data_IF_014422051749
#
_entry.id   IF_014422051749
#
_cell.length_a   1.000
_cell.length_b   1.000
_cell.length_c   1.000
_cell.angle_alpha   90.00
_cell.angle_beta   90.00
_cell.angle_gamma   90.00
#
_symmetry.space_group_name_H-M   'P 1'
#
loop_
_entity.id
_entity.type
_entity.pdbx_description
1 polymer ?
#
# COMPACT_ATOMS: atom_id res chain seq x y z
N UNK A 1 -7.99 -23.50 -13.04
CA UNK A 1 -8.90 -23.21 -11.85
C UNK A 1 -9.56 -22.26 -12.06
N UNK A 2 -11.21 -22.31 -11.78
CA UNK A 2 -11.92 -21.21 -12.14
C UNK A 2 -11.98 -20.09 -11.43
N UNK A 3 -12.70 -19.18 -12.00
CA UNK A 3 -11.83 -17.85 -10.83
C UNK A 3 -12.83 -17.46 -9.51
N UNK A 4 -13.57 -18.18 -9.07
CA UNK A 4 -14.27 -18.81 -8.18
C UNK A 4 -13.70 -19.16 -7.16
N UNK A 5 -12.85 -20.25 -7.23
CA UNK A 5 -11.51 -21.26 -6.49
C UNK A 5 -10.61 -20.05 -6.05
N UNK A 6 -9.96 -19.35 -7.07
CA UNK A 6 -9.04 -18.49 -7.47
C UNK A 6 -8.70 -17.54 -5.91
N UNK A 7 -10.62 -17.01 -5.67
CA UNK A 7 -11.26 -16.32 -4.95
C UNK A 7 -11.51 -16.52 -3.35
N UNK A 8 -11.11 -17.92 -3.82
CA UNK A 8 -12.35 -18.36 -2.28
C UNK A 8 -10.40 -18.38 -1.96
N UNK A 9 -9.87 -18.99 -2.46
CA UNK A 9 -8.03 -19.30 -2.15
C UNK A 9 -7.28 -18.09 -1.76
N UNK A 10 -7.47 -17.05 -2.14
CA UNK A 10 -7.60 -15.71 -1.73
C UNK A 10 -7.62 -15.12 -0.64
N UNK A 11 -8.97 -15.55 -0.12
CA UNK A 11 -9.43 -15.04 0.85
C UNK A 11 -8.92 -16.14 2.10
N UNK A 12 -8.97 -17.64 1.90
CA UNK A 12 -8.32 -18.63 3.06
C UNK A 12 -6.89 -17.92 3.61
N UNK A 13 -5.88 -17.43 2.53
CA UNK A 13 -4.57 -17.41 2.48
C UNK A 13 -4.44 -15.73 3.35
N UNK A 14 -5.37 -15.24 3.07
CA UNK A 14 -5.39 -13.40 3.62
C UNK A 14 -6.02 -13.63 4.88
N UNK A 15 -7.16 -14.91 5.28
CA UNK A 15 -7.50 -15.18 6.77
C UNK A 15 -6.29 -15.94 7.41
N UNK A 16 -5.52 -16.58 6.62
CA UNK A 16 -4.11 -17.21 7.57
C UNK A 16 -3.22 -16.11 7.93
N UNK A 17 -3.18 -15.41 6.62
CA UNK A 17 -2.23 -14.62 7.81
C UNK A 17 -2.24 -13.55 8.60
N UNK A 18 -3.91 -13.00 8.58
CA UNK A 18 -4.31 -12.27 9.49
C UNK A 18 -4.46 -13.44 10.93
N UNK A 19 -4.58 -14.69 10.92
CA UNK A 19 -4.88 -15.10 12.05
C UNK A 19 -3.35 -15.24 12.83
N UNK A 20 -2.36 -15.27 12.04
CA UNK A 20 -0.80 -15.62 12.32
C UNK A 20 -0.52 -13.93 12.97
N UNK A 21 -0.79 -13.10 12.36
CA UNK A 21 -0.51 -11.71 12.65
C UNK A 21 0.66 -11.12 11.82
N UNK A 22 0.55 -11.72 10.80
CA UNK A 22 1.35 -11.68 9.74
C UNK A 22 0.79 -10.70 8.57
N UNK A 23 -0.14 -9.73 8.78
CA UNK A 23 -0.96 -9.09 7.74
C UNK A 23 -1.40 -8.39 8.38
N UNK A 24 -0.71 -6.69 8.45
CA UNK A 24 -1.08 -5.40 8.55
C UNK A 24 -1.95 -5.01 7.63
N UNK A 25 -3.03 -3.35 8.02
CA UNK A 25 -3.76 -2.93 7.50
C UNK A 25 -4.53 -2.03 8.52
N UNK A 26 -4.95 -0.86 7.83
CA UNK A 26 -5.55 0.05 8.38
C UNK A 26 -7.37 -0.02 8.46
N UNK A 27 -8.42 -0.27 8.85
CA UNK A 27 -10.01 -0.04 8.82
C UNK A 27 -10.07 1.17 9.36
N UNK A 28 -10.59 1.92 8.33
CA UNK A 28 -11.30 3.22 8.70
C UNK A 28 -12.80 3.05 8.90
N UNK A 29 -13.08 3.29 9.74
CA UNK A 29 -14.54 2.87 10.72
C UNK A 29 -15.80 4.75 10.16
N UNK A 30 -16.47 4.69 9.66
CA UNK A 30 -17.31 6.31 10.11
C UNK A 30 -18.75 5.43 11.08
N UNK A 31 -18.74 5.23 12.43
CA UNK A 31 -19.34 4.84 13.43
C UNK A 31 -19.08 3.73 13.47
N UNK A 32 -20.20 2.21 13.07
CA UNK A 32 -19.79 1.21 13.23
C UNK A 32 -19.75 0.50 11.76
N UNK A 33 -19.61 1.34 10.77
CA UNK A 33 -19.19 0.84 9.58
C UNK A 33 -18.02 1.43 9.18
N UNK A 34 -17.19 0.11 8.70
CA UNK A 34 -15.93 -0.01 7.73
C UNK A 34 -16.20 0.67 6.64
N UNK A 35 -15.44 1.62 6.20
CA UNK A 35 -15.57 2.35 5.08
C UNK A 35 -14.61 1.94 4.09
N UNK A 36 -13.41 1.70 4.94
CA UNK A 36 -11.91 2.36 4.04
C UNK A 36 -11.45 1.58 4.60
N UNK A 37 -10.07 1.41 3.74
CA UNK A 37 -9.00 0.40 4.18
C UNK A 37 -7.53 0.74 3.77
N UNK A 38 -6.34 0.25 4.19
CA UNK A 38 -4.81 0.92 3.25
C UNK A 38 -4.44 -0.55 3.45
N UNK A 39 -3.62 -1.50 2.88
CA UNK A 39 -2.95 -2.18 3.19
C UNK A 39 -1.37 -1.72 2.90
N UNK A 40 -0.75 -1.97 4.48
CA UNK A 40 0.54 -1.87 4.67
C UNK A 40 1.50 -3.37 5.61
N UNK A 41 2.77 -2.94 5.35
CA UNK A 41 3.47 -4.06 5.78
C UNK A 41 4.86 -4.00 5.70
N UNK A 42 5.83 -5.11 6.66
CA UNK A 42 7.31 -4.98 6.17
C UNK A 42 7.37 -5.86 4.60
N UNK A 43 8.20 -5.38 4.20
CA UNK A 43 8.60 -6.28 2.64
C UNK A 43 8.21 -7.45 2.78
N UNK A 44 8.77 -8.33 3.95
CA UNK A 44 8.50 -9.62 4.14
C UNK A 44 7.15 -10.56 3.61
N UNK A 45 5.95 -9.57 4.61
CA UNK A 45 5.01 -9.60 4.22
C UNK A 45 4.25 -9.39 2.70
N UNK A 46 5.11 -8.51 2.33
CA UNK A 46 4.45 -7.89 0.90
C UNK A 46 5.37 -8.35 -0.18
N UNK A 47 6.13 -9.49 -0.46
CA UNK A 47 6.90 -9.65 -1.42
C UNK A 47 7.02 -9.66 -2.50
N UNK A 48 5.62 -9.66 -3.29
CA UNK A 48 5.06 -9.55 -4.71
C UNK A 48 5.91 -8.04 -5.74
N UNK A 49 5.78 -7.02 -5.13
CA UNK A 49 6.45 -6.02 -5.67
C UNK A 49 8.02 -6.25 -6.39
N UNK A 50 9.12 -7.54 -5.41
CA UNK A 50 10.11 -7.79 -4.98
C UNK A 50 10.48 -8.36 -6.96
N UNK A 51 9.61 -9.22 -7.28
CA UNK A 51 9.27 -9.83 -8.07
C UNK A 51 8.80 -9.25 -9.91
N UNK A 52 8.44 -7.75 -9.67
CA UNK A 52 8.01 -7.39 -10.80
C UNK A 52 9.71 -6.64 -11.42
N UNK A 53 9.75 -6.66 -12.78
CA UNK A 53 10.46 -6.31 -13.30
C UNK A 53 11.13 -5.02 -13.42
N UNK A 54 10.20 -3.82 -13.24
CA UNK A 54 10.68 -2.72 -13.27
C UNK A 54 11.37 -2.71 -11.79
N UNK A 55 10.81 -3.04 -11.07
CA UNK A 55 11.46 -2.50 -9.24
C UNK A 55 12.29 -3.38 -9.01
N UNK A 56 12.52 -4.84 -9.53
CA UNK A 56 14.09 -5.58 -9.55
C UNK A 56 14.91 -4.86 -10.33
N UNK A 57 14.83 -4.27 -11.18
CA UNK A 57 16.15 -3.73 -11.77
C UNK A 57 16.56 -2.04 -11.27
N UNK A 58 15.78 -1.32 -10.06
CA UNK A 58 15.96 -0.60 -9.65
C UNK A 58 17.72 -0.74 -8.55
N UNK A 59 18.81 -0.21 -8.64
CA UNK A 59 19.35 0.19 -7.80
C UNK A 59 19.01 0.25 -6.06
N UNK A 60 18.88 -0.87 -5.56
CA UNK A 60 18.49 0.04 -3.71
C UNK A 60 19.31 -1.27 -2.82
N UNK A 61 20.96 -1.17 -3.23
CA UNK A 61 21.74 -1.29 -2.72
C UNK A 61 21.93 -0.22 -1.00
N UNK A 62 21.91 1.03 -1.66
CA UNK A 62 21.63 1.54 -0.19
C UNK A 62 20.72 1.66 0.61
N UNK A 63 19.78 0.72 0.84
CA UNK A 63 18.84 0.53 1.23
C UNK A 63 18.98 -0.66 2.02
N UNK A 64 20.41 -2.04 2.03
CA UNK A 64 20.11 -2.53 2.79
C UNK A 64 21.02 -2.34 4.07
N UNK A 65 19.94 -3.49 5.21
CA UNK A 65 19.97 -3.05 6.74
C UNK A 65 19.15 -2.26 6.97
N UNK A 66 18.32 -1.65 6.61
CA UNK A 66 16.89 -0.73 6.52
C UNK A 66 15.73 -1.21 6.81
N UNK A 67 15.07 -1.36 7.69
CA UNK A 67 14.05 -1.38 7.71
C UNK A 67 12.53 -0.92 6.63
N UNK A 68 12.10 -1.73 5.78
CA UNK A 68 11.39 -1.08 4.80
C UNK A 68 9.66 -1.80 4.95
N UNK A 69 9.04 -0.63 4.67
CA UNK A 69 7.74 -0.65 4.90
C UNK A 69 6.78 -0.20 3.18
N UNK A 70 6.19 -1.17 2.93
CA UNK A 70 5.15 -0.97 1.75
C UNK A 70 3.77 -0.73 1.80
N UNK A 71 3.18 0.55 1.35
CA UNK A 71 1.93 0.51 1.15
C UNK A 71 1.30 0.31 -0.36
N UNK A 72 0.66 -0.57 -0.13
CA UNK A 72 0.20 -1.35 -1.47
C UNK A 72 -1.55 -1.40 -1.62
N UNK A 73 -1.88 -1.19 -1.11
CA UNK A 73 -3.55 -1.34 -1.28
C UNK A 73 -4.47 -0.10 -0.94
N UNK A 74 -5.47 0.19 -1.19
CA UNK A 74 -6.74 1.49 -0.87
C UNK A 74 -7.76 0.66 -1.39
N UNK A 75 -8.50 0.99 -0.57
CA UNK A 75 -9.90 0.66 -0.90
C UNK A 75 -11.29 1.82 -0.02
N UNK A 76 -11.77 2.34 -1.08
CA UNK A 76 -13.14 3.52 0.15
C UNK A 76 -14.09 2.93 -0.35
N UNK A 77 -15.01 2.45 0.36
CA UNK A 77 -16.63 2.72 -0.35
C UNK A 77 -16.81 3.48 -0.72
N UNK A 78 -17.66 2.88 -1.80
CA UNK A 78 -18.58 4.12 -2.82
C UNK A 78 -18.56 5.30 -2.41
N UNK A 79 -19.68 5.43 -1.39
CA UNK A 79 -20.61 6.39 -0.95
C UNK A 79 -19.98 7.08 -0.07
N UNK A 80 -18.34 6.36 0.53
CA UNK A 80 -17.33 7.51 1.04
C UNK A 80 -16.16 7.94 0.31
N UNK A 81 -16.48 7.87 -0.63
CA UNK A 81 -15.26 8.33 -1.87
C UNK A 81 -15.64 9.98 -1.94
N UNK A 82 -14.21 10.65 -2.23
CA UNK A 82 -14.04 11.84 -2.44
C UNK A 82 -14.18 12.67 -1.00
N UNK A 83 -14.18 11.97 0.04
CA UNK A 83 -14.33 12.37 1.78
C UNK A 83 -13.07 12.27 2.08
N UNK A 84 -12.06 12.07 1.77
CA UNK A 84 -10.74 11.72 2.32
C UNK A 84 -10.44 10.89 2.77
N UNK A 85 -11.09 9.72 3.10
CA UNK A 85 -11.20 8.09 3.43
C UNK A 85 -9.86 7.85 3.55
N UNK A 86 -9.14 7.31 2.21
CA UNK A 86 -8.10 7.39 1.75
C UNK A 86 -6.81 7.91 2.56
N UNK A 87 -6.90 8.98 2.65
CA UNK A 87 -5.59 9.78 3.38
C UNK A 87 -5.75 9.64 4.70
N UNK A 88 -7.05 9.55 5.62
CA UNK A 88 -7.01 8.93 7.09
C UNK A 88 -6.19 7.72 6.92
N UNK A 89 -6.92 6.77 6.38
CA UNK A 89 -6.09 5.63 6.22
C UNK A 89 -4.46 5.42 6.25
N UNK A 90 -3.92 6.21 5.25
CA UNK A 90 -2.55 6.53 4.65
C UNK A 90 -1.78 6.97 6.02
N UNK A 91 -2.37 8.27 7.08
CA UNK A 91 -1.90 8.75 8.02
C UNK A 91 -2.00 8.26 9.14
N UNK A 92 -2.72 6.85 9.16
CA UNK A 92 -3.13 5.86 10.23
C UNK A 92 -2.20 5.08 10.45
N UNK A 93 -1.75 4.77 8.81
CA UNK A 93 -0.51 3.75 8.39
C UNK A 93 0.91 4.18 8.56
N UNK A 94 0.99 5.34 8.31
CA UNK A 94 1.97 6.47 8.99
C UNK A 94 2.18 6.35 10.14
N UNK A 95 1.67 6.58 11.31
CA UNK A 95 1.61 6.51 12.51
C UNK A 95 1.51 5.17 12.86
N UNK A 96 0.81 4.10 12.63
CA UNK A 96 1.49 2.70 12.85
C UNK A 96 2.80 2.32 12.71
N UNK A 97 3.03 2.72 11.53
CA UNK A 97 4.64 2.07 11.35
C UNK A 97 5.33 2.82 12.14
N UNK A 98 5.85 4.13 12.22
CA UNK A 98 6.32 5.14 13.33
C UNK A 98 6.36 4.37 15.02
N UNK A 99 5.29 3.76 15.40
CA UNK A 99 5.45 2.92 16.84
C UNK A 99 5.51 1.78 16.43
N UNK A 100 6.26 1.02 15.48
CA UNK A 100 6.65 -0.34 15.18
C UNK A 100 8.19 -0.03 14.78
N UNK A 101 8.61 1.48 15.09
CA UNK A 101 10.15 1.46 15.25
C UNK A 101 10.54 2.07 13.56
N UNK A 102 9.81 2.85 12.59
CA UNK A 102 10.01 3.57 11.55
C UNK A 102 10.54 2.86 10.13
N UNK A 103 11.05 3.65 9.92
CA UNK A 103 12.25 3.09 8.87
C UNK A 103 11.50 3.36 7.25
N UNK A 104 12.10 2.88 5.77
CA UNK A 104 11.65 3.30 5.03
C UNK A 104 10.77 3.04 4.38
N UNK A 105 9.25 3.66 4.21
CA UNK A 105 7.94 3.20 3.43
C UNK A 105 8.09 3.97 1.91
N UNK A 106 7.47 2.27 1.26
CA UNK A 106 7.63 2.61 -0.34
C UNK A 106 6.23 2.73 -0.58
N UNK A 107 5.29 3.10 -1.77
CA UNK A 107 4.34 3.57 -2.30
C UNK A 107 4.25 3.87 -3.64
N UNK A 108 3.30 3.23 -4.33
CA UNK A 108 3.65 2.54 -5.41
C UNK A 108 2.16 3.62 -6.53
N UNK A 109 1.69 4.60 -6.43
CA UNK A 109 0.71 5.15 -7.01
C UNK A 109 0.98 5.18 -8.28
N UNK A 110 -0.18 5.23 -9.03
CA UNK A 110 -0.49 5.49 -10.67
C UNK A 110 -0.24 7.20 -11.12
N UNK A 111 0.69 6.79 -11.74
CA UNK A 111 0.75 8.30 -12.69
C UNK A 111 -0.18 8.91 -13.31
N UNK A 112 -1.31 7.75 -13.92
CA UNK A 112 -2.62 8.30 -14.36
C UNK A 112 -3.81 8.40 -14.17
N UNK A 113 -4.59 9.26 -14.42
CA UNK A 113 -6.16 8.32 -14.13
C UNK A 113 -6.81 7.30 -15.28
N UNK A 114 -6.28 7.16 -16.49
CA UNK A 114 -6.33 6.53 -17.12
C UNK A 114 -6.17 4.63 -17.74
N UNK A 115 -6.20 4.26 -15.90
CA UNK A 115 -6.78 3.02 -15.56
C UNK A 115 -7.97 2.28 -14.89
N UNK A 116 -8.84 3.25 -14.87
CA UNK A 116 -10.56 3.00 -14.13
C UNK A 116 -10.02 3.28 -12.78
N UNK A 117 -11.28 2.89 -12.30
CA UNK A 117 -11.11 2.57 -10.31
C UNK A 117 -9.99 1.87 -9.97
N UNK A 118 -9.71 1.09 -11.34
CA UNK A 118 -8.92 0.00 -10.11
C UNK A 118 -7.23 0.98 -9.67
N UNK A 119 -6.92 1.69 -10.67
CA UNK A 119 -5.20 2.44 -10.64
C UNK A 119 -5.53 3.05 -9.45
N UNK A 120 -6.65 3.60 -8.71
CA UNK A 120 -6.84 4.51 -7.60
C UNK A 120 -7.04 3.48 -6.28
N UNK A 121 -6.67 1.99 -6.45
CA UNK A 121 -5.80 1.76 -5.11
C UNK A 121 -4.76 1.44 -4.60
N UNK A 122 -3.66 2.05 -5.66
CA UNK A 122 -2.62 2.38 -4.81
C UNK A 122 -2.36 3.59 -4.47
N UNK A 123 -3.59 4.27 -4.25
CA UNK A 123 -3.71 5.82 -4.13
C UNK A 123 -2.79 6.84 -5.66
N UNK A 124 -2.45 8.01 -5.29
CA UNK A 124 -1.98 9.07 -6.36
C UNK A 124 -1.24 9.54 -5.59
N UNK A 125 -0.28 9.88 -6.54
CA UNK A 125 0.86 11.08 -6.56
C UNK A 125 0.50 12.05 -5.02
N UNK A 126 -0.49 12.89 -5.62
CA UNK A 126 -0.87 14.03 -4.34
C UNK A 126 -1.26 13.59 -3.35
N UNK A 127 -1.51 12.42 -3.00
CA UNK A 127 -2.18 11.98 -1.94
C UNK A 127 -0.90 11.60 -1.23
N UNK A 128 0.11 10.96 -1.67
CA UNK A 128 1.78 10.89 -0.76
C UNK A 128 2.67 12.04 -0.82
N UNK A 129 2.22 12.38 -1.82
CA UNK A 129 3.37 14.00 -1.38
C UNK A 129 2.76 14.79 -0.65
N UNK A 130 1.37 15.23 -0.32
CA UNK A 130 0.87 16.02 0.81
C UNK A 130 1.38 15.16 2.18
N UNK A 131 1.63 14.17 2.30
CA UNK A 131 1.98 13.41 3.52
C UNK A 131 3.63 13.11 3.71
N UNK A 132 4.59 13.84 2.54
CA UNK A 132 5.94 14.21 2.15
C UNK A 132 6.47 12.89 1.66
N UNK A 133 5.94 12.45 1.02
CA UNK A 133 6.56 11.17 0.36
C UNK A 133 7.45 12.09 -0.91
N UNK A 134 8.20 11.65 -1.60
CA UNK A 134 9.12 12.26 -2.43
C UNK A 134 8.73 11.13 -3.61
N UNK A 135 8.86 11.48 -5.32
CA UNK A 135 8.98 10.66 -6.37
C UNK A 135 11.04 9.70 -6.24
N UNK A 136 10.91 8.20 -5.95
CA UNK A 136 12.40 7.70 -6.08
C UNK A 136 12.56 7.33 -7.16
N UNK A 137 11.91 6.55 -7.74
CA UNK A 137 11.78 6.06 -9.52
C UNK A 137 10.61 5.45 -10.33
N UNK A 138 10.48 5.99 -11.15
CA UNK A 138 9.63 5.24 -12.18
C UNK A 138 9.38 3.48 -12.53
N UNK A 139 8.71 3.54 -12.32
CA UNK A 139 7.76 1.85 -12.38
C UNK A 139 7.29 1.66 -13.79
N UNK A 140 7.87 1.43 -14.69
CA UNK A 140 6.72 1.72 -16.10
C UNK A 140 6.60 2.76 -16.46
N UNK A 141 5.27 3.14 -17.33
CA UNK A 141 5.02 4.36 -17.53
C UNK A 141 3.95 4.77 -16.88
N UNK A 142 3.35 4.41 -15.69
CA UNK A 142 1.84 4.33 -15.44
C UNK A 142 1.86 4.23 -13.61
N UNK A 143 3.40 4.08 -13.08
CA UNK A 143 3.38 4.00 -11.88
C UNK A 143 4.66 4.87 -11.38
N UNK A 144 5.18 5.05 -10.41
CA UNK A 144 6.64 5.97 -9.40
C UNK A 144 6.31 4.82 -8.31
N UNK A 145 7.83 4.17 -7.98
CA UNK A 145 8.22 4.37 -6.40
C UNK A 145 8.39 5.98 -5.78
N UNK A 146 7.12 5.98 -4.95
CA UNK A 146 7.58 7.24 -4.35
C UNK A 146 7.92 6.43 -2.43
N UNK A 147 8.77 7.14 -1.94
CA UNK A 147 9.04 7.31 -0.95
C UNK A 147 9.45 8.16 0.40
N UNK A 148 8.97 7.55 1.80
CA UNK A 148 9.33 8.97 2.84
C UNK A 148 10.49 7.82 3.67
N UNK A 149 11.22 8.46 4.72
CA UNK A 149 11.58 8.15 5.59
C UNK A 149 10.86 8.18 7.22
N UNK A 150 10.80 7.33 7.95
CA UNK A 150 9.92 7.42 8.92
C UNK A 150 11.32 7.86 10.57
N UNK A 151 11.30 8.49 11.16
CA UNK A 151 12.16 7.93 12.53
C UNK A 151 11.13 7.12 13.39
#
# INVERSE_FOLDING_TARGET
>A
MERKDAIALNRKEKKTLVTKSRSHGILVYAGSQAVGWCQYGPREELPRIDSGRNYSNLDLSADQGRKLWRLTCFFVDRDFRKKGVSGVALRAAIHSIREQGGGIVEAYPSTSKEGGTWSLWFGTVAMFEREGFKAHAKLGEKHLLMRKTLA
#
